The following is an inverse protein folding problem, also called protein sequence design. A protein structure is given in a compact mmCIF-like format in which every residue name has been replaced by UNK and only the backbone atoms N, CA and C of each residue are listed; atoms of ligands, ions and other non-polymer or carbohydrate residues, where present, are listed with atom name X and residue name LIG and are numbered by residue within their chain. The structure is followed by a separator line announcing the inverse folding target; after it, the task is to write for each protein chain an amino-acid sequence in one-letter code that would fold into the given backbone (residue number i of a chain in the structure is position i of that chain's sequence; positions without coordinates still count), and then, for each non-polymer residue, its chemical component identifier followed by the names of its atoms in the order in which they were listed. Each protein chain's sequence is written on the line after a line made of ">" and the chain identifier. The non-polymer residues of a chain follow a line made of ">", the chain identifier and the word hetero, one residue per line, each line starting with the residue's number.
data_IF_571257508441
#
_entry.id   IF_571257508441
#
_cell.length_a   1.000
_cell.length_b   1.000
_cell.length_c   1.000
_cell.angle_alpha   90.00
_cell.angle_beta   90.00
_cell.angle_gamma   90.00
#
_symmetry.space_group_name_H-M   'P 1'
#
loop_
_entity.id
_entity.type
_entity.pdbx_description
1 polymer ?
#
# COMPACT_ATOMS: atom_id res chain seq x y z
N UNK A 1 1.94 0.40 15.89
CA UNK A 1 2.76 -1.31 16.40
C UNK A 1 4.32 -1.20 16.56
N UNK A 2 4.77 -1.27 17.40
CA UNK A 2 6.40 -1.04 18.05
C UNK A 2 6.95 -2.29 17.27
N UNK A 3 8.71 -1.81 16.75
CA UNK A 3 9.10 -3.16 15.95
C UNK A 3 8.93 -4.36 16.94
N UNK A 4 8.67 -4.11 18.45
CA UNK A 4 9.34 -5.93 19.55
C UNK A 4 7.40 -6.62 19.36
N UNK A 5 6.49 -5.74 18.82
CA UNK A 5 5.17 -6.28 18.69
C UNK A 5 5.40 -7.25 17.56
N UNK A 6 5.65 -7.01 16.40
CA UNK A 6 6.15 -7.89 14.88
C UNK A 6 6.52 -8.91 15.55
N UNK A 7 5.84 -10.10 14.41
CA UNK A 7 6.06 -11.20 14.83
C UNK A 7 6.12 -11.83 13.15
N UNK A 8 7.15 -13.20 12.75
CA UNK A 8 6.91 -13.71 11.61
C UNK A 8 5.51 -14.94 11.64
N UNK A 9 5.09 -13.90 10.26
CA UNK A 9 3.80 -15.28 10.13
C UNK A 9 2.10 -14.17 10.61
N UNK A 10 2.74 -13.32 11.39
CA UNK A 10 1.44 -12.01 11.20
C UNK A 10 0.75 -11.87 10.35
N UNK A 11 -0.77 -11.90 10.52
CA UNK A 11 -1.12 -11.18 9.30
C UNK A 11 -1.91 -9.75 10.27
N UNK A 12 -1.64 -8.68 9.21
CA UNK A 12 -2.52 -7.27 9.49
C UNK A 12 -3.20 -6.71 9.07
N UNK A 13 -4.36 -6.02 9.28
CA UNK A 13 -5.46 -6.09 8.46
C UNK A 13 -6.07 -5.03 8.48
N UNK A 14 -5.66 -3.84 7.02
CA UNK A 14 -6.60 -2.21 7.41
C UNK A 14 -7.73 -2.04 6.52
N UNK A 15 -7.78 -0.95 6.31
CA UNK A 15 -9.17 -0.51 5.82
C UNK A 15 -10.06 -0.40 6.75
N UNK A 16 -11.69 -0.76 5.65
CA UNK A 16 -11.44 -0.39 4.53
C UNK A 16 -11.59 1.27 3.99
N UNK A 17 -11.55 1.29 2.92
CA UNK A 17 -11.24 2.81 2.09
C UNK A 17 -11.87 2.54 1.06
N UNK A 18 -12.96 3.29 0.77
CA UNK A 18 -13.87 3.51 -0.62
C UNK A 18 -12.99 4.67 -1.24
N UNK A 19 -13.13 4.38 -2.86
CA UNK A 19 -12.03 4.95 -3.46
C UNK A 19 -13.28 6.04 -4.75
N UNK A 20 -13.11 7.22 -4.24
CA UNK A 20 -13.81 7.83 -5.26
C UNK A 20 -13.86 8.57 -6.28
N UNK A 21 -14.35 9.03 -7.24
CA UNK A 21 -13.83 9.19 -8.76
C UNK A 21 -13.43 10.45 -8.56
N UNK A 22 -14.16 11.69 -7.63
CA UNK A 22 -13.31 12.68 -7.19
C UNK A 22 -11.78 12.50 -6.74
N UNK A 23 -11.38 11.89 -5.98
CA UNK A 23 -10.10 11.20 -5.61
C UNK A 23 -9.16 10.77 -6.62
N UNK A 24 -9.76 9.85 -7.31
CA UNK A 24 -9.25 9.36 -8.87
C UNK A 24 -8.31 10.37 -9.74
N UNK A 25 -9.63 11.33 -10.12
CA UNK A 25 -9.47 12.47 -11.01
C UNK A 25 -8.32 13.30 -10.39
N UNK A 26 -8.45 13.83 -8.85
CA UNK A 26 -7.60 14.54 -8.33
C UNK A 26 -6.04 14.20 -8.64
N UNK A 27 -5.99 12.78 -7.78
CA UNK A 27 -4.94 12.47 -7.42
C UNK A 27 -3.82 12.28 -8.99
N UNK A 28 -4.39 11.74 -10.26
CA UNK A 28 -4.39 11.84 -11.61
C UNK A 28 -3.99 12.85 -12.27
N UNK A 29 -4.58 14.16 -12.24
CA UNK A 29 -4.08 15.22 -12.77
C UNK A 29 -3.05 15.94 -12.24
N UNK A 30 -2.73 15.65 -10.91
CA UNK A 30 -1.37 16.01 -10.15
C UNK A 30 -0.32 15.22 -10.65
N UNK A 31 -0.43 14.07 -10.57
CA UNK A 31 0.64 12.97 -10.55
C UNK A 31 1.10 12.11 -11.80
N UNK A 32 -0.42 11.69 -12.63
CA UNK A 32 -0.57 10.67 -13.73
C UNK A 32 -1.78 11.24 -14.67
N UNK A 33 -1.57 11.92 -15.36
CA UNK A 33 -2.59 12.87 -16.13
C UNK A 33 -2.53 12.13 -17.57
N UNK A 34 -2.51 10.82 -17.57
CA UNK A 34 -3.02 9.94 -18.36
C UNK A 34 -4.69 9.91 -18.49
N UNK A 35 -5.16 9.92 -19.87
CA UNK A 35 -6.49 10.09 -19.68
C UNK A 35 -7.36 9.09 -19.08
N UNK A 36 -6.84 7.74 -19.64
CA UNK A 36 -7.64 6.98 -19.15
C UNK A 36 -7.67 7.03 -17.46
N UNK A 37 -7.28 7.44 -16.75
CA UNK A 37 -7.03 8.37 -14.98
C UNK A 37 -8.12 9.46 -15.25
N UNK A 38 -8.12 10.49 -16.23
CA UNK A 38 -8.08 11.80 -16.24
C UNK A 38 -9.81 11.92 -16.50
N UNK A 39 -10.11 11.68 -18.14
CA UNK A 39 -11.53 11.63 -18.54
C UNK A 39 -11.72 10.58 -18.95
N UNK A 40 -13.43 10.90 -17.90
CA UNK A 40 -14.38 9.73 -17.42
C UNK A 40 -15.66 9.67 -18.53
N UNK A 41 -15.22 10.31 -19.39
CA UNK A 41 -15.79 10.14 -20.64
C UNK A 41 -15.35 9.36 -21.70
N UNK A 42 -13.79 9.53 -22.53
CA UNK A 42 -13.23 9.04 -23.13
C UNK A 42 -12.49 7.74 -22.71
N UNK A 43 -12.77 7.43 -20.95
CA UNK A 43 -12.35 6.11 -20.14
C UNK A 43 -13.19 5.12 -20.32
N UNK A 44 -14.96 5.87 -20.50
CA UNK A 44 -16.21 4.85 -20.46
C UNK A 44 -16.17 4.22 -22.04
N UNK A 45 -15.65 4.84 -23.39
CA UNK A 45 -15.04 4.32 -24.31
C UNK A 45 -14.14 3.69 -24.64
N UNK A 46 -12.96 3.55 -23.96
CA UNK A 46 -11.73 2.82 -24.27
C UNK A 46 -11.63 1.06 -23.80
N UNK A 47 -10.67 1.09 -23.93
CA UNK A 47 -10.10 -0.39 -23.49
C UNK A 47 -10.60 -1.12 -22.23
N UNK A 48 -10.38 -0.25 -20.94
CA UNK A 48 -10.95 -0.46 -19.57
C UNK A 48 -12.05 -0.24 -19.22
N UNK A 49 -13.51 0.56 -20.17
CA UNK A 49 -14.31 0.26 -20.38
C UNK A 49 -15.23 1.13 -18.77
N UNK A 50 -14.26 1.83 -18.23
CA UNK A 50 -14.59 2.98 -17.55
C UNK A 50 -13.30 4.01 -17.07
N UNK A 51 -13.14 4.28 -16.23
CA UNK A 51 -12.33 5.35 -15.54
C UNK A 51 -11.66 4.31 -14.43
N UNK A 52 -10.24 4.04 -14.92
CA UNK A 52 -9.54 3.79 -13.56
C UNK A 52 -8.93 4.60 -12.85
N UNK A 53 -8.34 3.98 -11.54
CA UNK A 53 -7.45 4.64 -10.65
C UNK A 53 -6.08 4.78 -11.58
N UNK A 54 -4.97 5.55 -11.32
CA UNK A 54 -3.42 5.62 -11.52
C UNK A 54 -2.94 3.85 -10.82
N UNK A 55 -2.26 3.43 -10.99
CA UNK A 55 -1.39 2.12 -9.80
C UNK A 55 -1.04 3.31 -8.48
N UNK A 56 -0.16 4.06 -8.82
CA UNK A 56 0.44 4.72 -7.67
C UNK A 56 -0.22 5.65 -6.85
N UNK A 57 -1.69 5.70 -7.55
CA UNK A 57 -2.25 6.04 -6.35
C UNK A 57 -3.11 4.83 -5.54
N UNK A 58 -3.25 3.61 -6.44
CA UNK A 58 -3.58 2.66 -5.43
C UNK A 58 -2.14 2.29 -4.33
N UNK A 59 -1.03 2.28 -4.83
CA UNK A 59 0.27 2.54 -3.65
C UNK A 59 -0.11 3.20 -2.40
N UNK A 60 -0.60 4.32 -2.89
CA UNK A 60 -0.87 5.49 -1.73
C UNK A 60 -1.79 5.35 -0.90
N UNK A 61 -3.09 4.48 -1.45
CA UNK A 61 -4.23 4.48 -0.66
C UNK A 61 -3.56 3.14 0.17
N UNK A 62 -2.97 1.83 -0.80
CA UNK A 62 -2.20 1.14 0.28
C UNK A 62 -1.28 1.83 1.47
N UNK A 63 -0.44 2.54 1.51
CA UNK A 63 0.53 3.14 2.43
C UNK A 63 -0.65 3.63 3.41
N UNK A 64 -1.52 4.39 2.83
CA UNK A 64 -2.37 5.07 3.92
C UNK A 64 -3.24 4.05 4.82
N UNK A 65 -3.28 2.86 4.44
CA UNK A 65 -4.09 1.99 4.73
C UNK A 65 -2.64 1.09 6.03
N UNK A 66 -1.84 0.90 5.46
CA UNK A 66 -0.61 0.47 6.26
C UNK A 66 0.00 1.55 7.51
N UNK A 67 -0.29 2.98 7.07
CA UNK A 67 0.11 4.00 8.39
C UNK A 67 -0.64 3.90 9.40
N UNK A 68 -2.34 3.32 9.05
CA UNK A 68 -3.37 3.56 9.92
C UNK A 68 -2.93 2.29 10.77
N UNK A 69 -3.34 1.57 10.38
CA UNK A 69 -3.12 -0.21 11.35
C UNK A 69 -1.96 -0.07 11.61
N UNK A 70 -0.75 -0.17 11.43
CA UNK A 70 0.70 -0.65 11.70
C UNK A 70 1.50 0.23 11.87
N UNK A 71 1.84 1.39 11.29
CA UNK A 71 2.89 2.44 11.02
C UNK A 71 3.01 3.71 11.66
N UNK A 72 1.61 3.65 12.26
CA UNK A 72 1.56 4.98 13.00
C UNK A 72 1.87 5.15 14.77
N UNK A 73 2.48 6.37 15.57
CA UNK A 73 3.37 6.26 16.45
C UNK A 73 4.77 5.06 16.32
N UNK A 74 4.88 4.01 14.96
CA UNK A 74 5.58 3.36 15.18
C UNK A 74 7.49 3.77 15.36
N UNK A 75 8.32 2.86 15.05
CA UNK A 75 9.76 3.38 15.34
C UNK A 75 10.40 3.31 13.84
N UNK A 76 9.12 2.96 12.69
CA UNK A 76 9.52 3.14 11.15
C UNK A 76 10.06 4.04 10.80
N UNK A 77 11.42 4.90 9.81
CA UNK A 77 11.49 5.60 9.82
C UNK A 77 12.40 6.12 8.19
N UNK A 78 11.83 4.69 7.43
CA UNK A 78 12.38 4.40 6.06
C UNK A 78 12.20 3.68 5.66
N UNK A 79 12.27 3.28 4.28
CA UNK A 79 12.34 1.71 3.27
C UNK A 79 13.44 1.96 2.23
N UNK A 80 14.64 0.86 2.05
CA UNK A 80 15.20 0.55 0.70
C UNK A 80 14.47 0.66 0.07
N UNK A 81 13.37 0.30 -0.12
CA UNK A 81 12.68 0.29 -1.52
C UNK A 81 11.71 -1.17 -1.36
N UNK A 82 10.93 -0.97 -2.50
CA UNK A 82 10.35 -2.36 -2.88
C UNK A 82 10.54 -3.51 -3.41
N UNK A 83 10.20 -4.77 -2.77
CA UNK A 83 10.77 -5.70 -4.21
C UNK A 83 9.99 -5.74 -5.39
N UNK A 84 8.48 -6.34 -5.43
CA UNK A 84 7.70 -6.25 -6.26
C UNK A 84 6.40 -5.55 -6.04
N UNK A 85 6.03 -5.05 -7.45
CA UNK A 85 4.57 -4.24 -7.28
C UNK A 85 4.03 -4.41 -8.23
N UNK A 86 3.01 -5.21 -8.23
CA UNK A 86 2.18 -5.69 -9.35
C UNK A 86 0.57 -5.07 -9.48
N UNK A 87 0.35 -4.43 -10.34
CA UNK A 87 -1.64 -4.19 -10.59
C UNK A 87 -2.01 -5.26 -11.04
N UNK A 88 -2.77 -6.10 -10.55
CA UNK A 88 -3.82 -7.57 -11.25
C UNK A 88 -4.86 -6.68 -11.49
N UNK A 89 -5.72 -6.03 -10.85
CA UNK A 89 -7.16 -5.66 -11.43
C UNK A 89 -6.61 -4.01 -11.33
N UNK A 90 -7.69 -3.59 -12.00
CA UNK A 90 -8.17 -1.95 -12.39
C UNK A 90 -8.63 -1.69 -10.75
N UNK A 91 -8.08 -0.30 -10.26
CA UNK A 91 -9.23 0.06 -9.03
C UNK A 91 -10.27 0.85 -9.67
N UNK A 92 -11.46 1.00 -9.32
CA UNK A 92 -12.58 1.70 -10.29
C UNK A 92 -13.14 2.69 -8.94
N UNK A 93 -13.56 3.49 -9.77
CA UNK A 93 -14.77 4.40 -8.80
C UNK A 93 -15.52 3.45 -7.75
N UNK A 94 -16.17 4.15 -6.48
CA UNK A 94 -17.10 3.41 -5.84
C UNK A 94 -16.26 1.90 -4.74
N UNK A 95 -14.92 1.84 -4.94
CA UNK A 95 -14.55 0.34 -4.92
C UNK A 95 -14.21 0.75 -3.25
N UNK A 96 -13.95 -0.66 -2.80
CA UNK A 96 -14.21 -0.20 -1.51
C UNK A 96 -12.45 -1.42 -0.76
N UNK A 97 -11.72 -0.31 -0.80
CA UNK A 97 -9.93 -1.48 -0.75
C UNK A 97 -10.00 -1.69 0.47
N UNK A 98 -9.04 -3.17 1.34
CA UNK A 98 -8.79 -3.77 2.29
C UNK A 98 -7.35 -4.07 1.88
N UNK A 99 -6.58 -3.85 3.37
CA UNK A 99 -5.06 -3.95 3.11
C UNK A 99 -4.78 -5.65 3.89
N UNK A 100 -4.87 -6.50 3.68
CA UNK A 100 -3.15 -7.35 4.26
C UNK A 100 -2.19 -7.46 4.43
N UNK A 101 -1.47 -7.32 5.47
CA UNK A 101 0.44 -7.52 5.12
C UNK A 101 0.54 -8.42 5.81
N UNK A 102 1.54 -9.38 5.27
CA UNK A 102 1.58 -10.36 6.10
C UNK A 102 3.29 -10.30 6.64
N UNK A 103 3.44 -10.19 7.48
CA UNK A 103 4.99 -10.40 8.11
C UNK A 103 5.96 -11.76 7.71
N UNK A 104 7.08 -11.35 7.24
CA UNK A 104 7.77 -12.31 6.14
C UNK A 104 9.04 -12.35 7.17
N UNK A 105 9.60 -11.80 7.66
CA UNK A 105 10.20 -11.76 8.42
C UNK A 105 10.61 -10.16 9.33
N UNK A 106 11.10 -10.76 10.75
CA UNK A 106 11.74 -9.54 11.49
C UNK A 106 13.07 -10.22 12.01
N UNK A 107 13.88 -8.74 12.09
CA UNK A 107 15.09 -9.08 12.04
C UNK A 107 16.14 -8.02 13.19
N UNK A 108 17.10 -7.65 13.93
CA UNK A 108 17.83 -6.31 14.07
C UNK A 108 19.24 -6.49 13.10
N UNK A 109 19.22 -5.24 12.14
CA UNK A 109 20.80 -5.76 11.59
C UNK A 109 21.76 -6.25 12.22
N UNK A 110 22.60 -7.09 11.24
CA UNK A 110 23.59 -7.67 11.75
C UNK A 110 25.06 -7.02 12.14
N UNK A 111 24.83 -5.74 11.14
CA UNK A 111 26.22 -4.29 11.43
C UNK A 111 25.69 -3.55 11.86
N UNK A 112 23.97 -3.12 12.18
CA UNK A 112 23.97 -1.90 13.43
C UNK A 112 23.14 -2.61 13.73
N UNK A 113 23.29 -2.40 15.78
CA UNK A 113 22.79 -3.18 16.87
C UNK A 113 21.18 -1.94 16.94
N UNK A 114 21.04 -0.95 16.77
CA UNK A 114 19.87 0.17 17.04
C UNK A 114 19.13 0.25 15.60
N UNK A 115 19.21 -1.04 14.54
CA UNK A 115 18.60 -1.53 13.59
C UNK A 115 17.27 -2.30 13.62
N UNK A 116 16.04 -2.34 13.13
CA UNK A 116 15.47 -3.41 13.16
C UNK A 116 14.83 -3.40 11.50
N UNK A 117 14.46 -4.65 11.01
CA UNK A 117 14.33 -4.30 9.78
C UNK A 117 13.04 -5.60 9.90
N UNK A 118 11.77 -5.59 9.33
CA UNK A 118 10.62 -6.15 8.40
C UNK A 118 10.77 -5.91 7.31
N UNK A 119 10.96 -7.33 6.49
CA UNK A 119 10.14 -7.72 5.43
C UNK A 119 8.64 -8.24 5.40
N UNK A 120 7.72 -7.71 4.56
CA UNK A 120 6.70 -8.40 4.33
C UNK A 120 5.91 -8.18 3.16
N UNK A 121 4.94 -9.13 2.77
CA UNK A 121 3.85 -8.88 1.34
C UNK A 121 2.50 -8.22 2.17
N UNK A 122 2.50 -6.79 1.18
CA UNK A 122 0.97 -6.43 1.11
C UNK A 122 -0.13 -6.84 0.08
N UNK A 123 -0.89 -7.17 0.38
CA UNK A 123 -2.20 -7.39 -0.81
C UNK A 123 -2.98 -6.67 -0.20
N UNK A 124 -4.01 -5.40 -1.26
CA UNK A 124 -4.81 -4.41 -1.47
C UNK A 124 -6.19 -5.70 -2.39
N UNK A 125 -7.03 -5.71 -1.91
CA UNK A 125 -8.46 -6.43 -2.17
C UNK A 125 -9.76 -5.35 -2.05
N UNK A 126 -10.05 -5.90 -3.25
CA UNK A 126 -11.47 -4.71 -3.41
C UNK A 126 -12.24 -5.70 -2.58
N UNK A 127 -14.19 -5.07 -3.11
CA UNK A 127 -15.17 -5.41 -2.66
C UNK A 127 -15.18 -7.07 -2.92
N UNK A 128 -15.14 -7.59 -4.01
CA UNK A 128 -15.60 -8.64 -4.86
C UNK A 128 -13.97 -9.90 -4.30
N UNK A 129 -13.19 -9.38 -3.04
CA UNK A 129 -12.13 -9.94 -3.21
C UNK A 129 -11.27 -10.33 -3.98
N UNK A 130 -11.34 -9.70 -4.82
CA UNK A 130 -10.08 -9.71 -6.16
C UNK A 130 -8.54 -8.79 -5.26
N UNK A 131 -7.38 -9.47 -5.71
CA UNK A 131 -6.49 -8.85 -5.44
C UNK A 131 -5.97 -7.58 -6.63
N UNK A 132 -5.99 -6.32 -6.17
CA UNK A 132 -5.87 -5.27 -6.69
C UNK A 132 -4.44 -5.28 -7.15
N UNK A 133 -3.73 -4.78 -6.35
CA UNK A 133 -2.33 -4.90 -6.01
C UNK A 133 -1.86 -5.90 -5.16
N UNK A 134 -0.61 -6.01 -5.28
CA UNK A 134 0.53 -6.98 -4.67
C UNK A 134 1.95 -6.51 -4.99
N UNK A 135 2.25 -6.09 -3.49
CA UNK A 135 3.99 -5.60 -3.33
C UNK A 135 4.89 -6.47 -1.89
N UNK A 136 5.57 -6.64 -2.29
CA UNK A 136 6.93 -6.90 -1.17
C UNK A 136 7.83 -5.52 -0.65
N UNK A 137 7.86 -5.45 0.60
CA UNK A 137 8.02 -4.49 1.29
C UNK A 137 9.59 -4.67 2.09
N UNK A 138 10.29 -3.51 2.51
CA UNK A 138 10.93 -3.56 3.57
C UNK A 138 10.46 -2.09 4.41
N UNK A 139 10.46 -2.27 5.49
CA UNK A 139 10.89 -1.49 6.61
C UNK A 139 11.91 -1.21 7.22
N UNK A 140 11.99 -0.02 7.73
CA UNK A 140 13.48 0.30 8.57
C UNK A 140 12.95 0.96 9.96
N UNK A 141 13.26 0.09 10.86
CA UNK A 141 12.95 0.90 12.22
C UNK A 141 14.24 1.16 12.89
N UNK A 142 13.65 2.21 13.97
CA UNK A 142 14.99 3.14 14.20
C UNK A 142 15.17 2.44 15.91
N UNK A 143 15.71 1.62 16.67
CA UNK A 143 16.10 0.99 18.00
C UNK A 143 17.16 1.73 18.61
N UNK A 144 17.28 3.08 18.45
CA UNK A 144 18.23 3.79 19.39
C UNK A 144 17.43 4.42 20.25
N UNK A 145 16.70 4.46 20.26
CA UNK A 145 15.41 5.08 22.37
C UNK A 145 15.36 3.72 22.67
N UNK A 146 15.13 2.55 22.28
CA UNK A 146 14.91 1.18 23.27
C UNK A 146 16.39 0.66 24.40
N UNK A 147 17.38 1.26 24.04
CA UNK A 147 19.09 1.05 24.85
C UNK A 147 18.74 1.87 26.44
#
# INVERSE_FOLDING_TARGET
>A
MKFSEFKEGMLIRGGPVVVTEEEILTFARQFDPQWFHTDVERASEGRWGGLIASGWHTCAIAMRMAVDAMLHDSESFGSPGLGQVRWRVPVRPADTLRLEARVQGVRRSTSRDDLGIITWSWTIFNQNNDAVLDLDATSLFDLSQNR
#
